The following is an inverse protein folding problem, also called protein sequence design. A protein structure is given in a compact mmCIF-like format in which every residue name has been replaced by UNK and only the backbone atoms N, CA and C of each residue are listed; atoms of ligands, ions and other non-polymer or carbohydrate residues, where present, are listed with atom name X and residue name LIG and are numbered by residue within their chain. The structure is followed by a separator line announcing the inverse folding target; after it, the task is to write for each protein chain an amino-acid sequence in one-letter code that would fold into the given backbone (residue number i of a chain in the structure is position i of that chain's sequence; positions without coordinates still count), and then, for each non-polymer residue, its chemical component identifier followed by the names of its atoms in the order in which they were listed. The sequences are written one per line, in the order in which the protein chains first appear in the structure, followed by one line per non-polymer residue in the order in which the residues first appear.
data_IF_564812637829
#
_entry.id   IF_564812637829
#
_cell.length_a   1.000
_cell.length_b   1.000
_cell.length_c   1.000
_cell.angle_alpha   90.00
_cell.angle_beta   90.00
_cell.angle_gamma   90.00
#
_symmetry.space_group_name_H-M   'P 1'
#
loop_
_entity.id
_entity.type
_entity.pdbx_description
1 polymer ?
#
# COMPACT_ATOMS: atom_id res chain seq x y z
N UNK A 1 -20.08 23.06 23.89
CA UNK A 1 -18.84 22.81 23.20
C UNK A 1 -18.79 21.76 21.99
N UNK A 2 -19.90 20.31 22.37
CA UNK A 2 -19.43 19.05 21.26
C UNK A 2 -20.06 19.30 20.37
N UNK A 3 -20.73 19.83 19.86
CA UNK A 3 -21.59 19.96 18.67
C UNK A 3 -20.75 20.76 17.29
N UNK A 4 -19.52 20.74 17.45
CA UNK A 4 -18.93 21.65 16.09
C UNK A 4 -17.46 20.15 15.59
N UNK A 5 -17.37 19.01 16.63
CA UNK A 5 -16.58 18.12 15.73
C UNK A 5 -16.82 17.49 14.83
N UNK A 6 -17.82 17.47 14.53
CA UNK A 6 -18.75 16.46 13.12
C UNK A 6 -17.86 17.69 11.79
N UNK A 7 -18.20 18.59 12.48
CA UNK A 7 -17.93 20.03 11.51
C UNK A 7 -16.50 20.17 11.11
N UNK A 8 -15.60 19.63 12.61
CA UNK A 8 -14.19 19.82 11.96
C UNK A 8 -14.04 18.95 11.23
N UNK A 9 -14.61 17.57 11.64
CA UNK A 9 -14.36 16.51 11.06
C UNK A 9 -14.51 16.34 9.35
N UNK A 10 -15.82 16.72 9.27
CA UNK A 10 -16.07 17.02 7.73
C UNK A 10 -14.99 17.85 6.80
N UNK A 11 -14.33 19.12 7.69
CA UNK A 11 -13.71 19.96 6.79
C UNK A 11 -12.02 19.12 6.54
N UNK A 12 -11.71 18.10 7.35
CA UNK A 12 -10.48 17.76 7.41
C UNK A 12 -10.63 16.48 6.12
N UNK A 13 -11.81 16.15 6.54
CA UNK A 13 -12.11 14.82 5.09
C UNK A 13 -12.25 16.06 3.95
N UNK A 14 -12.77 16.61 3.67
CA UNK A 14 -12.75 17.73 2.41
C UNK A 14 -11.56 18.29 1.98
N UNK A 15 -10.80 18.59 3.12
CA UNK A 15 -9.16 19.38 2.72
C UNK A 15 -8.05 18.34 2.37
N UNK A 16 -8.34 16.82 3.46
CA UNK A 16 -7.18 15.90 2.68
C UNK A 16 -7.70 15.08 0.95
N UNK A 17 -9.31 15.38 0.42
CA UNK A 17 -9.63 14.93 -0.29
C UNK A 17 -9.61 16.14 -1.45
N UNK A 18 -9.08 17.23 -1.20
CA UNK A 18 -8.58 18.21 -1.99
C UNK A 18 -7.25 18.61 -2.36
N UNK A 19 -6.30 17.80 -1.03
CA UNK A 19 -4.78 17.51 -1.54
C UNK A 19 -4.64 16.62 -1.92
N UNK A 20 -5.26 15.52 -2.17
CA UNK A 20 -4.85 14.33 -2.59
C UNK A 20 -5.23 14.10 -3.97
N UNK A 21 -6.28 15.07 -4.50
CA UNK A 21 -6.60 15.35 -5.99
C UNK A 21 -5.42 16.27 -6.49
N UNK A 22 -5.19 17.26 -5.97
CA UNK A 22 -4.24 18.03 -6.07
C UNK A 22 -2.53 17.43 -6.07
N UNK A 23 -2.23 17.11 -5.42
CA UNK A 23 -1.72 15.32 -5.71
C UNK A 23 -1.33 14.74 -6.98
N UNK A 24 -2.09 14.27 -7.20
CA UNK A 24 -2.77 13.20 -8.05
C UNK A 24 -2.65 14.38 -9.50
N UNK A 25 -2.90 15.19 -9.34
CA UNK A 25 -2.82 16.14 -10.85
C UNK A 25 -1.35 16.95 -11.30
N UNK A 26 -0.89 16.80 -9.80
CA UNK A 26 0.60 17.43 -10.23
C UNK A 26 1.67 16.42 -10.82
N UNK A 27 1.41 15.10 -9.84
CA UNK A 27 1.98 14.00 -10.43
C UNK A 27 2.00 13.54 -11.92
N UNK A 28 0.24 13.61 -12.62
CA UNK A 28 0.52 13.50 -13.52
C UNK A 28 1.15 14.35 -14.91
N UNK A 29 1.17 15.91 -14.31
CA UNK A 29 1.48 16.58 -14.84
C UNK A 29 3.04 16.46 -14.84
N UNK A 30 3.77 16.08 -13.93
CA UNK A 30 5.07 15.85 -14.00
C UNK A 30 5.95 14.55 -14.87
N UNK A 31 4.93 13.79 -14.57
CA UNK A 31 5.00 12.83 -15.77
C UNK A 31 4.98 12.67 -16.99
N UNK A 32 4.34 13.44 -17.57
CA UNK A 32 4.15 13.62 -19.00
C UNK A 32 5.40 14.69 -19.52
N UNK A 33 5.98 15.38 -18.43
CA UNK A 33 7.07 16.30 -18.44
C UNK A 33 8.15 15.13 -18.47
N UNK A 34 8.44 14.13 -17.66
CA UNK A 34 9.38 13.38 -17.54
C UNK A 34 9.73 12.41 -18.61
N UNK A 35 8.74 12.29 -19.17
CA UNK A 35 8.71 10.47 -19.53
C UNK A 35 8.26 9.51 -18.97
N UNK A 36 8.16 9.86 -17.67
CA UNK A 36 8.35 8.42 -16.67
C UNK A 36 7.00 8.09 -16.89
N UNK A 37 6.59 6.81 -16.64
CA UNK A 37 5.03 5.64 -16.70
C UNK A 37 4.61 6.40 -15.17
N UNK A 38 3.29 6.63 -15.69
CA UNK A 38 2.31 7.31 -14.21
C UNK A 38 2.30 6.10 -13.47
N UNK A 39 2.49 4.96 -13.20
CA UNK A 39 2.21 3.81 -12.72
C UNK A 39 3.90 3.75 -11.61
N UNK A 40 5.20 4.00 -12.36
CA UNK A 40 6.34 4.66 -11.49
C UNK A 40 6.00 5.83 -10.46
N UNK A 41 5.62 6.61 -10.79
CA UNK A 41 5.21 7.59 -9.80
C UNK A 41 4.07 7.29 -8.68
N UNK A 42 3.68 6.63 -9.42
CA UNK A 42 2.61 6.39 -8.16
C UNK A 42 3.13 5.46 -7.08
N UNK A 43 3.53 4.33 -7.91
CA UNK A 43 3.81 3.17 -6.85
C UNK A 43 5.37 4.10 -5.41
N UNK A 44 5.98 4.95 -6.35
CA UNK A 44 6.96 5.75 -5.76
C UNK A 44 6.18 6.61 -4.44
N UNK A 45 6.21 8.14 -5.16
CA UNK A 45 5.63 8.99 -4.17
C UNK A 45 4.53 9.26 -3.97
N UNK A 46 3.41 8.13 -4.49
CA UNK A 46 2.20 8.18 -3.66
C UNK A 46 2.21 7.86 -2.88
N UNK A 47 2.92 6.22 -3.10
CA UNK A 47 2.97 5.40 -1.91
C UNK A 47 3.88 5.95 -0.89
N UNK A 48 4.56 6.83 -1.31
CA UNK A 48 6.37 7.25 -0.06
C UNK A 48 5.08 8.01 0.75
N UNK A 49 4.29 9.00 -0.35
CA UNK A 49 3.51 10.13 0.72
C UNK A 49 2.61 9.85 1.65
N UNK A 50 1.80 8.60 1.65
CA UNK A 50 0.36 7.87 1.81
C UNK A 50 1.27 7.59 3.37
N UNK A 51 2.49 6.68 3.49
CA UNK A 51 3.21 6.15 4.15
C UNK A 51 3.98 6.76 5.66
N UNK A 52 4.58 7.83 5.09
CA UNK A 52 4.99 9.05 5.95
C UNK A 52 4.33 9.45 7.20
N UNK A 53 3.20 9.93 7.16
CA UNK A 53 2.24 10.18 8.38
C UNK A 53 1.97 8.68 8.95
N UNK A 54 1.77 8.09 8.55
CA UNK A 54 1.42 6.43 9.47
C UNK A 54 2.37 6.12 10.17
N UNK A 55 3.78 6.12 9.48
CA UNK A 55 5.22 6.20 10.19
C UNK A 55 5.56 6.98 11.57
N UNK A 56 5.28 8.07 10.83
CA UNK A 56 5.30 9.14 12.24
C UNK A 56 4.32 9.20 13.24
N UNK A 57 3.01 8.38 13.43
CA UNK A 57 1.89 8.05 14.05
C UNK A 57 2.52 7.11 15.09
N UNK A 58 2.74 6.22 13.96
CA UNK A 58 3.26 4.92 15.06
C UNK A 58 4.85 5.05 15.74
N UNK A 59 5.72 5.95 14.98
CA UNK A 59 6.75 6.43 15.83
C UNK A 59 6.44 6.89 17.18
N UNK A 60 5.30 7.86 17.04
CA UNK A 60 4.98 9.02 18.03
C UNK A 60 4.55 8.00 19.36
N UNK A 61 3.68 7.07 19.28
CA UNK A 61 3.06 6.17 20.29
C UNK A 61 3.82 5.30 20.83
N UNK A 62 4.93 4.94 20.48
CA UNK A 62 5.83 3.87 20.68
C UNK A 62 7.13 4.87 21.22
N UNK A 63 7.33 5.86 21.16
CA UNK A 63 7.60 7.05 22.45
C UNK A 63 7.28 7.14 23.52
N UNK A 64 5.75 7.59 23.39
CA UNK A 64 5.01 7.35 24.20
C UNK A 64 4.69 6.25 25.60
N UNK A 65 5.33 5.16 25.30
CA UNK A 65 5.86 3.78 26.35
C UNK A 65 4.88 3.25 26.40
N UNK A 66 3.99 2.43 24.65
CA UNK A 66 3.31 2.13 24.61
C UNK A 66 3.30 1.26 23.29
N UNK A 67 4.03 0.70 23.50
CA UNK A 67 5.02 0.05 21.82
C UNK A 67 4.05 -0.82 21.21
N UNK A 68 3.38 -2.04 22.07
CA UNK A 68 2.46 -2.69 21.03
C UNK A 68 1.17 -2.22 20.88
N UNK A 69 0.61 -1.10 21.16
CA UNK A 69 -0.20 -0.23 20.83
C UNK A 69 0.26 0.77 19.25
N UNK A 70 1.59 1.09 19.16
CA UNK A 70 2.25 1.10 17.66
C UNK A 70 1.72 0.45 16.83
N UNK A 71 2.31 -1.22 17.14
CA UNK A 71 2.57 -2.08 16.25
C UNK A 71 1.39 -2.28 15.95
N UNK A 72 -0.37 -2.64 16.38
CA UNK A 72 -1.26 -2.30 16.14
C UNK A 72 -2.19 -1.82 15.62
N UNK A 73 -1.82 -0.48 15.97
CA UNK A 73 -2.18 0.64 14.91
C UNK A 73 -1.88 0.64 13.51
N UNK A 74 -0.03 0.46 13.72
CA UNK A 74 0.41 0.31 12.23
C UNK A 74 -0.03 -0.73 11.30
N UNK A 75 -0.47 -2.05 11.88
CA UNK A 75 -0.83 -2.87 11.34
C UNK A 75 -2.27 -3.19 10.68
N UNK A 76 -3.67 -2.75 11.97
CA UNK A 76 -4.75 -2.06 11.54
C UNK A 76 -4.38 -1.43 10.16
N UNK A 77 -3.99 0.03 10.08
CA UNK A 77 -4.13 0.80 9.24
C UNK A 77 -3.75 0.39 7.98
N UNK A 78 -2.64 -0.31 7.76
CA UNK A 78 -2.18 -0.97 6.76
C UNK A 78 -3.59 -1.98 6.07
N UNK A 79 -4.24 -2.89 7.08
CA UNK A 79 -5.27 -3.70 6.91
C UNK A 79 -6.66 -3.08 6.10
N UNK A 80 -6.89 -1.87 6.34
CA UNK A 80 -8.32 -0.86 6.32
C UNK A 80 -7.66 -0.38 5.16
N UNK A 81 -6.52 0.40 4.82
CA UNK A 81 -5.97 0.73 3.78
C UNK A 81 -6.23 0.09 2.39
N UNK A 82 -5.84 -1.59 2.02
CA UNK A 82 -5.94 -2.49 1.63
C UNK A 82 -7.59 -2.56 1.44
N UNK A 83 -8.20 -2.73 2.46
CA UNK A 83 -9.44 -3.44 1.98
C UNK A 83 -10.64 -2.02 1.48
N UNK A 84 -10.21 -0.52 1.76
CA UNK A 84 -10.86 0.21 1.67
C UNK A 84 -10.20 0.96 -0.11
N UNK A 85 -8.88 0.50 -0.30
CA UNK A 85 -8.38 1.21 -1.42
C UNK A 85 -8.79 -0.31 -2.90
N UNK A 86 -8.62 -1.37 -2.56
CA UNK A 86 -9.00 -2.21 -3.26
C UNK A 86 -10.27 -3.03 -2.85
N UNK A 87 -10.62 -3.71 -1.85
CA UNK A 87 -11.89 -4.05 -1.79
C UNK A 87 -13.16 -3.30 -1.80
N UNK A 88 -13.29 -2.06 -1.56
CA UNK A 88 -14.26 -0.66 -1.47
C UNK A 88 -14.52 -0.94 -3.35
N UNK A 89 -14.06 -0.35 -4.04
CA UNK A 89 -14.01 -0.01 -5.46
C UNK A 89 -14.35 -1.22 -6.52
N UNK A 90 -13.96 -2.12 -6.16
CA UNK A 90 -14.28 -3.97 -6.91
C UNK A 90 -15.72 -4.19 -5.95
N UNK A 91 -15.67 -3.74 -4.99
CA UNK A 91 -17.06 -3.79 -4.22
C UNK A 91 -18.36 -3.00 -4.97
N UNK A 92 -18.25 -2.40 -4.92
CA UNK A 92 -18.88 -1.25 -5.45
C UNK A 92 -19.63 -1.19 -6.90
N UNK A 93 -18.26 -1.57 -7.99
CA UNK A 93 -18.37 -2.17 -9.01
C UNK A 93 -18.66 -3.34 -9.16
N UNK A 94 -19.16 -4.31 -8.96
CA UNK A 94 -19.70 -5.42 -8.47
C UNK A 94 -21.19 -5.34 -8.13
N UNK A 95 -21.27 -4.21 -7.51
CA UNK A 95 -22.48 -3.78 -7.10
C UNK A 95 -23.83 -3.16 -8.23
N UNK A 96 -22.86 -2.01 -8.44
CA UNK A 96 -23.16 -1.69 -9.86
C UNK A 96 -23.38 -2.05 -10.92
N UNK A 97 -22.22 -3.21 -11.73
CA UNK A 97 -22.75 -3.89 -12.85
C UNK A 97 -23.99 -4.85 -12.50
N UNK A 98 -24.79 -4.93 -11.23
CA UNK A 98 -25.81 -5.76 -11.53
C UNK A 98 -25.89 -7.43 -10.98
N UNK A 99 -25.44 -7.76 -10.29
CA UNK A 99 -24.84 -8.77 -9.76
C UNK A 99 -25.77 -9.98 -10.57
N UNK A 100 -24.70 -10.62 -11.90
CA UNK A 100 -24.91 -12.14 -12.39
C UNK A 100 -26.19 -11.80 -13.21
N UNK A 101 -26.42 -10.38 -14.41
CA UNK A 101 -27.20 -10.38 -15.14
C UNK A 101 -26.29 -10.37 -16.21
N UNK A 102 -25.22 -9.79 -17.07
CA UNK A 102 -24.73 -10.03 -17.91
C UNK A 102 -23.06 -11.01 -17.58
N UNK A 103 -22.76 -11.59 -18.14
CA UNK A 103 -21.04 -12.86 -18.54
C UNK A 103 -20.37 -11.75 -19.14
N UNK A 104 -19.95 -10.03 -17.58
CA UNK A 104 -19.14 -9.51 -17.48
C UNK A 104 -18.03 -10.24 -16.84
N UNK A 105 -17.63 -11.21 -17.28
CA UNK A 105 -16.34 -11.97 -16.71
C UNK A 105 -15.16 -10.36 -17.04
N UNK A 106 -14.75 -10.01 -15.79
CA UNK A 106 -14.03 -8.90 -15.54
C UNK A 106 -12.71 -9.69 -16.11
N UNK A 107 -12.00 -9.63 -17.70
CA UNK A 107 -11.21 -10.30 -18.05
C UNK A 107 -9.63 -9.26 -17.12
N UNK A 108 -9.40 -9.97 -15.99
CA UNK A 108 -8.01 -9.66 -15.47
C UNK A 108 -7.02 -9.78 -16.09
N UNK A 109 -6.35 -9.77 -16.32
CA UNK A 109 -5.02 -9.66 -17.10
C UNK A 109 -4.59 -11.06 -16.42
N UNK A 110 -4.77 -12.12 -17.02
CA UNK A 110 -4.27 -13.28 -16.59
C UNK A 110 -3.04 -13.63 -16.32
N UNK A 111 -2.10 -12.52 -16.18
CA UNK A 111 -0.94 -13.09 -15.83
C UNK A 111 -0.41 -12.16 -15.12
N UNK A 112 -0.41 -10.89 -15.00
CA UNK A 112 -0.05 -9.96 -13.68
C UNK A 112 -0.65 -10.20 -12.40
N UNK A 113 -1.79 -10.56 -12.18
CA UNK A 113 -2.58 -11.10 -11.43
C UNK A 113 -2.08 -12.18 -10.30
N UNK A 114 -1.08 -13.25 -11.12
CA UNK A 114 -1.09 -14.12 -10.40
C UNK A 114 0.70 -14.07 -10.41
N UNK A 115 1.16 -13.24 -10.49
CA UNK A 115 2.38 -12.83 -10.05
C UNK A 115 2.27 -12.31 -9.23
N UNK A 116 1.26 -10.89 -8.94
CA UNK A 116 1.21 -9.97 -8.13
C UNK A 116 0.88 -10.93 -6.34
N UNK A 117 -0.17 -11.53 -6.97
CA UNK A 117 -0.72 -12.77 -5.59
C UNK A 117 0.65 -13.58 -5.19
N UNK A 118 1.41 -14.34 -5.66
CA UNK A 118 2.28 -14.85 -5.61
C UNK A 118 3.45 -13.94 -4.83
N UNK A 119 3.68 -13.16 -4.96
CA UNK A 119 5.10 -11.80 -4.80
C UNK A 119 3.97 -11.42 -3.56
N UNK A 120 3.03 -11.02 -3.01
CA UNK A 120 2.16 -10.29 -1.59
C UNK A 120 2.32 -11.81 -0.94
N UNK A 121 2.04 -13.38 -1.24
CA UNK A 121 2.16 -14.19 -0.10
C UNK A 121 3.79 -14.81 -0.01
N UNK A 122 4.33 -14.42 -0.77
CA UNK A 122 6.06 -14.66 -0.70
C UNK A 122 6.47 -13.37 0.53
N UNK A 123 5.96 -12.11 0.48
CA UNK A 123 6.61 -11.62 1.16
C UNK A 123 5.86 -11.49 2.50
N UNK A 124 4.35 -12.00 3.13
CA UNK A 124 4.02 -12.16 3.79
C UNK A 124 4.27 -13.87 4.83
N UNK A 125 5.24 -14.62 4.15
CA UNK A 125 5.83 -15.66 4.22
C UNK A 125 6.93 -15.08 5.03
N UNK A 126 7.89 -15.00 4.56
CA UNK A 126 9.20 -14.38 4.68
C UNK A 126 8.47 -13.41 6.15
N UNK A 127 7.78 -12.39 6.21
CA UNK A 127 7.67 -11.32 7.21
C UNK A 127 7.27 -12.88 8.79
N UNK A 128 6.60 -13.79 8.16
CA UNK A 128 6.41 -14.63 9.49
C UNK A 128 7.31 -15.49 9.74
N UNK A 129 8.27 -15.82 8.69
CA UNK A 129 9.56 -16.41 9.01
C UNK A 129 10.34 -15.46 9.94
N UNK A 130 11.08 -14.66 10.17
CA UNK A 130 11.75 -13.54 10.46
C UNK A 130 10.84 -13.49 11.57
N UNK A 131 9.39 -13.22 11.76
CA UNK A 131 9.24 -12.77 13.31
C UNK A 131 9.08 -14.70 13.99
N UNK A 132 8.90 -15.64 13.44
CA UNK A 132 9.13 -16.52 13.76
C UNK A 132 10.26 -16.64 14.73
N UNK A 133 11.68 -16.74 13.70
CA UNK A 133 13.05 -16.63 14.16
C UNK A 133 13.60 -15.48 15.68
N UNK A 134 12.61 -14.55 15.34
CA UNK A 134 12.72 -13.52 16.30
C UNK A 134 12.20 -13.95 18.13
N UNK A 135 11.48 -14.71 18.24
CA UNK A 135 10.82 -15.44 19.43
C UNK A 135 10.25 -14.08 20.04
N UNK A 136 9.70 -13.35 19.58
CA UNK A 136 8.28 -12.22 19.95
C UNK A 136 9.15 -11.25 20.61
N UNK A 137 10.62 -11.23 20.72
CA UNK A 137 11.06 -10.06 21.94
C UNK A 137 11.80 -8.88 20.77
N UNK A 138 10.92 -8.00 20.68
CA UNK A 138 11.34 -6.62 20.13
C UNK A 138 12.88 -5.82 20.66
N UNK A 139 13.46 -6.07 20.25
CA UNK A 139 15.16 -5.62 20.41
C UNK A 139 15.57 -4.74 18.93
N UNK A 140 16.23 -4.05 19.40
CA UNK A 140 16.43 -2.91 18.40
C UNK A 140 17.34 -3.60 16.99
N UNK A 141 18.08 -4.51 17.24
CA UNK A 141 18.75 -5.72 16.60
C UNK A 141 17.89 -6.62 15.57
N UNK A 142 16.74 -6.67 15.94
CA UNK A 142 15.40 -7.66 15.71
C UNK A 142 15.09 -6.72 13.99
N UNK A 143 14.75 -5.50 14.54
CA UNK A 143 14.51 -4.22 13.63
C UNK A 143 15.06 -3.69 12.90
N UNK A 144 16.38 -3.76 13.09
CA UNK A 144 17.37 -3.61 11.40
C UNK A 144 17.39 -4.78 10.91
N UNK A 145 17.65 -5.96 11.27
CA UNK A 145 17.95 -7.65 10.27
C UNK A 145 16.50 -7.25 9.61
N UNK A 146 14.67 -7.12 10.17
CA UNK A 146 14.27 -7.41 9.60
C UNK A 146 13.67 -5.97 8.14
N UNK A 147 14.44 -4.81 9.04
CA UNK A 147 14.71 -3.66 7.36
C UNK A 147 15.44 -4.17 6.47
N UNK A 148 16.64 -4.28 7.03
CA UNK A 148 17.56 -4.97 5.61
C UNK A 148 17.29 -5.97 4.81
N UNK A 149 16.53 -7.10 5.92
CA UNK A 149 16.01 -8.27 4.98
C UNK A 149 14.64 -7.54 4.20
N UNK A 150 13.37 -7.16 4.45
CA UNK A 150 12.65 -6.27 4.07
C UNK A 150 13.15 -5.65 2.61
N UNK A 151 14.48 -5.13 3.03
CA UNK A 151 14.80 -4.12 1.51
C UNK A 151 15.20 -5.20 0.37
N UNK A 152 16.00 -6.13 1.37
CA UNK A 152 16.44 -7.38 0.02
C UNK A 152 14.98 -7.67 -0.98
N UNK A 153 14.28 -8.37 0.00
CA UNK A 153 13.06 -8.60 -0.40
C UNK A 153 12.26 -8.13 -1.65
N UNK A 154 11.77 -6.95 -1.30
CA UNK A 154 11.30 -5.76 -2.26
C UNK A 154 12.26 -5.53 -3.39
N UNK A 155 13.34 -5.28 -3.29
CA UNK A 155 14.21 -5.10 -4.37
C UNK A 155 14.48 -6.36 -5.05
N UNK A 156 14.36 -7.16 -4.84
CA UNK A 156 14.35 -8.19 -5.49
C UNK A 156 12.86 -8.75 -6.27
N UNK A 157 11.61 -8.01 -5.64
CA UNK A 157 10.46 -8.09 -6.24
C UNK A 157 10.15 -7.11 -7.50
N UNK A 158 10.63 -6.06 -7.06
CA UNK A 158 10.98 -5.04 -8.27
C UNK A 158 11.99 -4.97 -8.93
N UNK A 159 12.89 -5.76 -9.47
CA UNK A 159 13.36 -6.84 -10.11
C UNK A 159 13.15 -7.65 -10.69
N UNK A 160 12.28 -8.51 -10.55
CA UNK A 160 11.28 -9.37 -10.96
C UNK A 160 10.30 -8.79 -11.72
N UNK A 161 9.16 -7.62 -11.12
CA UNK A 161 8.43 -6.87 -11.72
C UNK A 161 8.93 -6.04 -13.28
N UNK A 162 9.84 -5.23 -13.06
CA UNK A 162 10.90 -4.85 -14.03
C UNK A 162 11.64 -5.26 -15.60
N UNK A 163 11.01 -6.72 -15.40
CA UNK A 163 11.68 -7.27 -16.17
C UNK A 163 12.95 -7.87 -16.31
N UNK A 164 13.48 -7.45 -15.66
CA UNK A 164 15.15 -7.57 -16.09
C UNK A 164 15.55 -9.32 -16.14
N UNK A 165 15.40 -9.84 -15.29
CA UNK A 165 15.46 -11.42 -15.31
C UNK A 165 15.19 -12.38 -16.01
N UNK A 166 13.63 -12.16 -16.29
CA UNK A 166 12.46 -12.87 -17.06
C UNK A 166 12.14 -12.33 -18.57
N UNK A 167 12.59 -12.03 -19.49
CA UNK A 167 11.92 -10.85 -20.63
C UNK A 167 10.31 -11.68 -20.71
N UNK A 168 9.29 -10.60 -19.34
CA UNK A 168 7.63 -10.99 -20.45
C UNK A 168 7.51 -10.37 -21.37
N UNK A 169 8.06 -11.34 -22.40
CA UNK A 169 7.55 -10.48 -23.89
C UNK A 169 6.60 -9.74 -24.28
N UNK A 170 6.33 -8.54 -24.36
CA UNK A 170 5.97 -7.63 -24.91
C UNK A 170 6.66 -7.58 -26.23
N UNK A 171 6.36 -8.68 -27.03
CA UNK A 171 6.10 -8.64 -28.46
C UNK A 171 4.76 -8.90 -28.66
N UNK A 172 4.34 -7.30 -28.84
CA UNK A 172 3.11 -7.33 -29.68
C UNK A 172 2.18 -6.74 -29.03
#
# INVERSE_FOLDING_TARGET
MRRWYPLTFIMCIVYLAGCAFMIFWLLSIIGYTFDIPESVMGLTFLAFGGCMPEAVSAVLVIRSGSGAMGVSNAMGANSLAILFSLGLPWFIRTLSDGGSSNNSYLVIASYGLQYSIIALLGAIAWLYIVIYVAVYKLRKRVGMILFVGYGIIVAFMILNELDVIIPSGEEC
#
